data_IF_536771690692
#
_entry.id   IF_536771690692
#
_cell.length_a   1.000
_cell.length_b   1.000
_cell.length_c   1.000
_cell.angle_alpha   90.00
_cell.angle_beta   90.00
_cell.angle_gamma   90.00
#
_symmetry.space_group_name_H-M   'P 1'
#
loop_
_entity.id
_entity.type
_entity.pdbx_description
1 polymer ?
#
# COMPACT_ATOMS: atom_id res chain seq x y z
N UNK A 1 13.45 26.98 -11.62
CA UNK A 1 14.11 25.99 -10.55
C UNK A 1 13.11 25.50 -10.26
N UNK A 2 13.13 24.28 -9.52
CA UNK A 2 12.62 23.50 -9.02
C UNK A 2 12.23 23.67 -7.35
N UNK A 3 11.37 23.96 -6.58
CA UNK A 3 10.75 23.88 -5.42
C UNK A 3 10.05 22.24 -5.30
N UNK A 4 10.83 21.99 -3.97
CA UNK A 4 10.14 20.75 -3.37
C UNK A 4 10.37 19.21 -3.95
N UNK A 5 11.08 18.60 -4.23
CA UNK A 5 11.19 17.01 -4.84
C UNK A 5 11.26 16.28 -3.46
N UNK A 6 10.52 14.99 -3.38
CA UNK A 6 10.19 14.35 -2.44
C UNK A 6 10.62 13.08 -3.08
N UNK A 7 11.15 12.06 -2.31
CA UNK A 7 11.77 11.22 -3.09
C UNK A 7 11.19 9.79 -1.82
N UNK A 8 10.51 9.01 -2.07
CA UNK A 8 10.06 7.15 -1.32
C UNK A 8 10.95 6.20 -1.72
N UNK A 9 11.79 5.52 -1.26
CA UNK A 9 12.85 4.62 -1.98
C UNK A 9 12.37 3.22 -1.38
N UNK A 10 12.38 2.09 -1.77
CA UNK A 10 12.11 0.50 -1.63
C UNK A 10 12.86 -0.23 -2.04
N UNK A 11 13.61 -1.14 -1.46
CA UNK A 11 13.92 -2.18 -1.95
C UNK A 11 13.02 -3.45 -1.60
N UNK A 12 13.17 -4.49 -2.94
CA UNK A 12 11.83 -5.55 -2.55
C UNK A 12 12.16 -6.49 -4.24
N UNK A 13 12.56 -7.84 -3.70
CA UNK A 13 11.99 -8.84 -4.97
C UNK A 13 10.54 -8.72 -5.55
N UNK A 14 9.56 -7.94 -6.52
CA UNK A 14 8.64 -7.93 -6.62
C UNK A 14 8.08 -9.01 -7.56
N UNK A 15 9.20 -9.42 -8.39
CA UNK A 15 8.54 -10.40 -9.84
C UNK A 15 8.92 -11.98 -8.83
N UNK A 16 9.37 -12.18 -7.84
CA UNK A 16 9.63 -13.45 -7.07
C UNK A 16 10.92 -14.34 -8.10
N UNK A 17 11.99 -13.46 -8.52
CA UNK A 17 13.17 -14.31 -9.06
C UNK A 17 14.42 -14.27 -8.55
N UNK A 18 14.35 -13.35 -6.85
CA UNK A 18 15.34 -13.72 -6.05
C UNK A 18 16.11 -12.69 -6.11
N UNK A 19 15.80 -11.72 -7.20
CA UNK A 19 16.91 -10.52 -6.86
C UNK A 19 16.01 -9.25 -6.71
N UNK A 20 16.70 -8.50 -6.04
CA UNK A 20 15.67 -7.40 -5.31
C UNK A 20 16.13 -6.24 -6.55
N UNK A 21 14.65 -5.38 -6.55
CA UNK A 21 14.12 -4.52 -7.69
C UNK A 21 13.93 -3.82 -6.67
N UNK A 22 14.17 -2.36 -7.04
CA UNK A 22 14.20 -0.72 -6.93
C UNK A 22 13.12 0.13 -7.33
N UNK A 23 12.72 0.04 -6.40
CA UNK A 23 10.53 0.62 -6.37
C UNK A 23 11.02 1.95 -5.80
N UNK A 24 10.58 3.29 -6.75
CA UNK A 24 10.59 4.79 -6.19
C UNK A 24 9.67 5.52 -6.17
N UNK A 25 8.93 6.45 -5.94
CA UNK A 25 8.24 7.08 -5.47
C UNK A 25 8.48 8.90 -5.59
N UNK A 26 8.52 9.47 -6.74
CA UNK A 26 8.66 10.80 -6.76
C UNK A 26 7.24 11.78 -6.74
N UNK A 27 7.73 12.96 -5.91
CA UNK A 27 7.06 14.38 -5.69
C UNK A 27 7.45 15.00 -6.99
N UNK A 28 6.88 15.96 -7.56
CA UNK A 28 7.71 17.24 -8.04
C UNK A 28 6.45 18.34 -7.97
N UNK A 29 7.26 19.72 -7.97
CA UNK A 29 6.71 20.78 -8.28
C UNK A 29 7.21 21.57 -9.34
N UNK A 30 6.46 21.93 -10.05
CA UNK A 30 7.04 23.31 -11.45
C UNK A 30 6.48 24.79 -10.70
N UNK A 31 7.57 25.46 -11.03
CA UNK A 31 7.31 27.21 -10.23
C UNK A 31 6.73 27.69 -11.68
N UNK A 32 7.77 27.35 -12.66
CA UNK A 32 7.18 27.81 -13.76
C UNK A 32 6.10 28.09 -14.59
N UNK A 33 5.64 26.74 -14.06
CA UNK A 33 4.55 25.97 -14.72
C UNK A 33 3.03 25.70 -14.16
N UNK A 34 3.58 26.08 -12.65
CA UNK A 34 2.46 25.90 -11.36
C UNK A 34 2.13 24.20 -11.47
N UNK A 35 2.40 23.85 -12.09
CA UNK A 35 2.23 21.91 -12.12
C UNK A 35 3.16 21.11 -10.89
N UNK A 36 2.11 20.27 -10.90
CA UNK A 36 2.53 19.44 -9.58
C UNK A 36 2.86 17.64 -10.29
N UNK A 37 3.30 17.07 -10.11
CA UNK A 37 3.63 15.63 -10.68
C UNK A 37 4.31 14.67 -9.48
N UNK A 38 3.92 13.55 -9.89
CA UNK A 38 4.48 12.43 -9.61
C UNK A 38 4.09 11.19 -10.26
N UNK A 39 5.15 10.28 -9.85
CA UNK A 39 5.43 9.24 -10.34
C UNK A 39 6.16 8.19 -9.71
N UNK A 40 5.89 7.12 -10.24
CA UNK A 40 6.78 5.89 -9.65
C UNK A 40 7.86 4.99 -10.92
N UNK A 41 8.84 4.56 -10.59
CA UNK A 41 9.76 4.12 -10.92
C UNK A 41 9.93 2.78 -10.51
N UNK A 42 9.80 1.65 -11.60
CA UNK A 42 10.50 0.64 -10.76
C UNK A 42 11.74 0.17 -11.99
N UNK A 43 12.85 -0.41 -10.96
CA UNK A 43 13.93 -0.57 -11.76
C UNK A 43 14.24 -2.35 -11.35
N UNK A 44 14.10 -3.18 -12.41
CA UNK A 44 14.50 -4.62 -11.90
C UNK A 44 15.97 -4.45 -11.73
N UNK A 45 16.01 -5.71 -10.57
CA UNK A 45 17.99 -6.26 -10.73
C UNK A 45 17.64 -7.47 -11.40
N UNK A 46 18.50 -7.44 -12.11
CA UNK A 46 18.81 -8.53 -13.23
C UNK A 46 20.35 -8.39 -13.52
N UNK A 47 20.88 -9.41 -13.42
CA UNK A 47 22.06 -9.86 -13.43
C UNK A 47 22.45 -10.46 -14.95
N UNK A 48 24.04 -9.75 -15.46
CA UNK A 48 24.69 -8.97 -15.02
C UNK A 48 24.20 -7.54 -15.13
N UNK A 49 23.79 -6.56 -14.02
CA UNK A 49 24.17 -5.10 -14.41
C UNK A 49 23.62 -4.25 -15.40
N UNK A 50 22.67 -4.64 -16.02
CA UNK A 50 21.61 -3.63 -16.78
C UNK A 50 20.39 -3.27 -15.94
N UNK A 51 20.26 -2.67 -15.08
CA UNK A 51 19.38 -2.39 -14.52
C UNK A 51 18.09 -1.89 -15.69
N UNK A 52 16.80 -2.60 -15.97
CA UNK A 52 15.85 -2.41 -16.89
C UNK A 52 14.41 -1.67 -16.12
N UNK A 53 14.64 -0.70 -16.38
CA UNK A 53 12.99 -0.12 -16.36
C UNK A 53 12.30 -0.78 -16.61
N UNK A 54 11.29 -1.18 -15.77
CA UNK A 54 9.93 -1.97 -15.86
C UNK A 54 8.92 -1.06 -15.95
N UNK A 55 9.20 -0.02 -14.51
CA UNK A 55 7.78 0.93 -14.75
C UNK A 55 8.13 2.53 -14.77
N UNK A 56 7.58 3.18 -15.69
CA UNK A 56 7.50 4.36 -15.00
C UNK A 56 6.14 5.02 -15.23
N UNK A 57 5.23 5.35 -14.52
CA UNK A 57 3.88 5.82 -14.29
C UNK A 57 3.74 6.51 -13.73
N UNK A 58 2.28 7.37 -13.75
CA UNK A 58 1.99 8.65 -12.61
C UNK A 58 0.98 7.82 -11.54
N UNK A 59 1.69 8.06 -10.31
CA UNK A 59 0.84 8.31 -8.91
C UNK A 59 -0.48 9.13 -8.51
N UNK A 60 -0.21 10.19 -9.32
CA UNK A 60 -1.27 11.51 -8.79
C UNK A 60 -2.44 11.11 -9.54
N UNK A 61 -3.44 11.42 -8.80
CA UNK A 61 -5.07 11.27 -9.70
C UNK A 61 -5.32 12.52 -10.48
N UNK A 62 -5.66 12.22 -11.93
CA UNK A 62 -5.73 13.30 -12.73
C UNK A 62 -4.67 13.49 -13.41
N UNK A 63 -3.71 13.05 -13.44
CA UNK A 63 -2.03 13.55 -14.17
C UNK A 63 -2.33 12.48 -15.33
N UNK A 64 -3.28 12.74 -16.27
CA UNK A 64 -2.53 12.52 -17.51
C UNK A 64 -1.21 12.57 -18.18
N UNK A 65 0.04 11.64 -18.45
CA UNK A 65 0.90 11.96 -18.75
C UNK A 65 0.51 13.28 -20.07
N UNK A 66 1.50 13.91 -20.24
CA UNK A 66 1.79 15.39 -21.59
C UNK A 66 0.39 15.93 -22.10
N UNK A 67 -0.69 15.77 -21.98
CA UNK A 67 -1.69 16.50 -22.28
C UNK A 67 -2.55 16.67 -21.23
N UNK A 68 -2.31 16.84 -20.04
CA UNK A 68 -2.89 17.43 -18.86
C UNK A 68 -3.42 18.47 -18.53
N UNK A 69 -2.95 20.18 -19.18
CA UNK A 69 -3.20 20.99 -18.97
C UNK A 69 -5.30 21.27 -19.01
N UNK A 70 -5.86 20.75 -19.61
CA UNK A 70 -7.55 20.89 -19.37
C UNK A 70 -8.07 19.92 -17.58
N UNK A 71 -7.37 18.88 -17.64
CA UNK A 71 -7.51 18.36 -16.41
C UNK A 71 -7.23 18.94 -15.01
N UNK A 72 -6.15 19.56 -14.61
CA UNK A 72 -5.30 20.27 -13.56
C UNK A 72 -6.51 21.40 -13.61
N UNK A 73 -7.15 22.31 -14.48
CA UNK A 73 -8.26 23.24 -14.29
C UNK A 73 -9.51 22.82 -13.59
N UNK A 74 -9.77 21.67 -13.97
CA UNK A 74 -11.10 21.04 -12.73
C UNK A 74 -10.54 20.42 -11.93
N UNK A 75 -9.67 20.43 -11.23
CA UNK A 75 -9.27 19.81 -9.86
C UNK A 75 -8.67 20.92 -8.97
N UNK A 76 -9.65 21.89 -9.30
CA UNK A 76 -9.19 23.26 -7.83
C UNK A 76 -7.66 23.32 -8.14
N UNK A 77 -7.38 24.14 -8.13
CA UNK A 77 -5.47 24.91 -7.99
C UNK A 77 -4.83 24.28 -6.74
N UNK A 78 -4.92 23.13 -6.36
CA UNK A 78 -4.08 22.83 -5.20
C UNK A 78 -3.02 23.04 -5.52
N UNK A 79 -2.42 24.21 -4.90
CA UNK A 79 -0.86 24.81 -5.18
C UNK A 79 -0.05 23.91 -4.21
N UNK A 80 -0.33 23.18 -3.39
CA UNK A 80 0.52 22.41 -2.54
C UNK A 80 1.65 21.08 -3.35
N UNK A 81 3.02 21.18 -2.95
CA UNK A 81 3.91 20.54 -2.81
C UNK A 81 3.44 18.97 -3.01
N UNK A 82 3.35 18.39 -3.95
CA UNK A 82 3.07 16.89 -4.11
C UNK A 82 4.10 16.31 -3.40
N UNK A 83 4.05 15.68 -2.13
CA UNK A 83 4.92 14.76 -1.53
C UNK A 83 4.57 13.26 -1.56
N UNK A 84 5.18 12.43 -1.42
CA UNK A 84 5.08 11.42 -1.16
C UNK A 84 6.20 10.07 -0.01
N UNK A 85 5.68 9.00 0.41
CA UNK A 85 6.15 7.97 0.84
C UNK A 85 6.96 6.99 0.47
N UNK A 86 7.89 6.07 1.75
CA UNK A 86 8.21 5.29 0.59
C UNK A 86 7.16 3.92 0.12
N UNK A 87 7.08 3.47 -0.96
CA UNK A 87 6.61 2.43 -1.21
C UNK A 87 6.52 1.35 -0.40
N UNK A 88 5.14 0.65 -0.84
CA UNK A 88 4.97 -0.78 -0.18
C UNK A 88 4.62 -1.81 -1.14
N UNK A 89 4.84 -3.21 -0.86
CA UNK A 89 4.68 -4.06 -1.77
C UNK A 89 3.89 -5.23 -1.09
N UNK A 90 2.86 -5.51 -1.59
CA UNK A 90 1.53 -6.27 -1.50
C UNK A 90 1.93 -7.64 -2.26
N UNK A 91 1.64 -8.86 -1.61
CA UNK A 91 1.13 -10.58 -2.23
C UNK A 91 0.51 -10.10 -2.78
N UNK A 92 0.25 -10.52 -4.12
CA UNK A 92 -0.85 -10.84 -4.83
C UNK A 92 -1.73 -12.45 -4.66
N UNK A 93 -2.80 -11.84 -4.14
CA UNK A 93 -3.95 -13.08 -3.93
C UNK A 93 -4.12 -14.02 -5.54
N UNK A 94 -3.61 -15.63 -5.27
CA UNK A 94 -3.56 -16.28 -6.80
C UNK A 94 -5.20 -16.15 -7.14
N UNK A 95 -4.72 -15.66 -8.64
CA UNK A 95 -6.14 -15.89 -9.51
C UNK A 95 -6.17 -16.89 -9.96
N UNK A 96 -5.70 -18.28 -10.16
CA UNK A 96 -5.69 -19.16 -10.62
C UNK A 96 -5.30 -20.14 -9.67
N UNK A 97 -5.62 -21.60 -10.09
CA UNK A 97 -5.29 -22.79 -9.39
C UNK A 97 -3.69 -23.23 -9.28
N UNK A 98 -3.36 -22.52 -10.60
CA UNK A 98 -1.67 -22.15 -10.77
C UNK A 98 -0.77 -22.00 -9.78
N UNK A 99 -1.61 -21.29 -9.58
CA UNK A 99 -0.56 -19.90 -8.98
C UNK A 99 -0.89 -20.29 -7.44
N UNK A 100 -2.17 -20.90 -6.86
CA UNK A 100 -2.30 -21.44 -5.18
C UNK A 100 -1.22 -22.50 -4.95
N UNK A 101 -0.88 -23.13 -6.26
CA UNK A 101 0.61 -24.14 -5.81
C UNK A 101 1.81 -23.66 -5.72
N UNK A 102 1.72 -22.13 -6.14
CA UNK A 102 3.49 -21.57 -5.72
C UNK A 102 3.73 -21.49 -3.94
N UNK A 103 4.98 -21.64 -3.94
CA UNK A 103 5.35 -21.56 -2.84
C UNK A 103 5.08 -19.48 -2.16
N UNK A 104 4.46 -19.41 -0.98
CA UNK A 104 4.32 -17.68 -0.86
C UNK A 104 5.50 -16.99 -1.27
N UNK A 105 6.49 -17.60 -0.74
CA UNK A 105 8.02 -16.73 -1.20
C UNK A 105 8.22 -16.33 -3.20
N UNK A 106 7.23 -17.23 -3.65
CA UNK A 106 7.77 -17.34 -5.36
C UNK A 106 6.39 -16.50 -5.87
N UNK A 107 5.44 -16.06 -4.94
CA UNK A 107 4.23 -15.45 -5.78
C UNK A 107 4.60 -13.70 -5.53
N UNK A 108 4.03 -13.41 -6.93
CA UNK A 108 4.50 -11.69 -7.56
C UNK A 108 3.52 -10.62 -6.52
N UNK A 109 4.14 -9.69 -6.48
CA UNK A 109 4.11 -8.49 -5.61
C UNK A 109 3.89 -7.53 -6.24
N UNK A 110 2.66 -6.65 -5.77
CA UNK A 110 2.16 -5.45 -6.46
C UNK A 110 2.48 -4.36 -5.65
N UNK A 111 2.97 -2.98 -6.48
CA UNK A 111 3.47 -2.30 -5.62
C UNK A 111 2.49 -1.67 -5.18
N UNK A 112 2.70 -0.21 -4.18
CA UNK A 112 1.17 0.38 -3.76
C UNK A 112 2.03 1.41 -3.61
N UNK A 113 1.91 2.75 -3.95
CA UNK A 113 1.98 3.99 -3.29
C UNK A 113 1.07 5.37 -2.58
N UNK A 114 1.71 6.38 -2.09
CA UNK A 114 0.75 7.29 -1.61
C UNK A 114 1.49 8.32 -1.90
N UNK A 115 0.43 8.98 -2.05
CA UNK A 115 1.04 10.86 -2.28
C UNK A 115 0.04 11.42 -0.94
N UNK A 116 0.73 12.61 -0.28
CA UNK A 116 0.19 13.93 0.44
C UNK A 116 -1.46 14.04 -0.32
N UNK A 117 -2.04 13.61 -1.40
CA UNK A 117 -3.33 13.86 -1.08
C UNK A 117 -3.97 12.93 -0.99
N UNK A 118 -3.68 11.77 -0.39
CA UNK A 118 -4.01 10.66 0.21
C UNK A 118 -4.61 9.73 -1.27
N UNK A 119 -3.85 9.87 -2.22
CA UNK A 119 -4.01 8.96 -3.20
C UNK A 119 -3.23 7.88 -2.99
N UNK A 120 -3.63 6.59 -3.13
CA UNK A 120 -3.07 5.23 -2.90
C UNK A 120 -3.27 4.81 -4.56
N UNK A 121 -2.72 4.26 -4.72
CA UNK A 121 -2.21 3.42 -6.85
C UNK A 121 -1.61 2.22 -6.17
N UNK A 122 -2.08 1.49 -7.28
CA UNK A 122 -1.19 0.19 -7.30
C UNK A 122 -1.18 -0.52 -8.59
N UNK A 123 0.14 -0.58 -8.65
CA UNK A 123 0.78 -1.31 -10.29
C UNK A 123 1.41 -2.76 -9.93
N UNK A 124 0.60 -3.22 -11.35
CA UNK A 124 1.06 -4.74 -11.69
C UNK A 124 2.71 -4.31 -12.33
N UNK A 125 3.55 -4.73 -11.63
CA UNK A 125 5.00 -4.06 -12.72
C UNK A 125 5.48 -5.48 -13.85
N UNK A 126 4.63 -6.58 -13.56
CA UNK A 126 4.85 -8.17 -14.22
C UNK A 126 4.24 -7.84 -16.01
N UNK A 127 3.01 -7.18 -15.43
CA UNK A 127 2.50 -7.41 -17.07
C UNK A 127 2.59 -5.52 -17.54
N UNK A 128 3.73 -5.06 -17.89
CA UNK A 128 4.04 -4.05 -18.59
C UNK A 128 3.24 -2.76 -17.80
N UNK A 129 3.83 -2.62 -16.26
CA UNK A 129 3.48 -1.81 -15.68
C UNK A 129 1.85 -1.07 -15.57
N UNK A 130 0.58 -2.28 -15.71
CA UNK A 130 -0.80 -1.95 -16.02
C UNK A 130 -1.25 -1.81 -14.42
N UNK A 131 -1.73 -0.31 -14.15
CA UNK A 131 -2.50 -0.08 -13.02
C UNK A 131 -3.33 -0.75 -12.49
N UNK A 132 -3.43 -1.61 -11.45
CA UNK A 132 -4.29 -2.11 -11.04
C UNK A 132 -5.79 -1.44 -10.71
N UNK A 133 -5.51 -0.22 -9.63
CA UNK A 133 -6.28 0.28 -9.20
C UNK A 133 -5.73 1.54 -8.53
N UNK A 134 -6.53 2.48 -7.94
CA UNK A 134 -6.28 3.98 -7.91
C UNK A 134 -7.45 4.30 -6.89
N UNK A 135 -7.25 4.80 -5.80
CA UNK A 135 -8.14 4.99 -4.58
C UNK A 135 -7.87 6.24 -4.09
N UNK A 136 -8.91 7.54 -4.03
CA UNK A 136 -8.56 8.77 -2.68
C UNK A 136 -9.20 8.09 -1.74
N UNK A 137 -8.02 8.37 -0.71
CA UNK A 137 -8.21 7.96 0.76
C UNK A 137 -8.40 9.40 1.83
N UNK A 138 -8.54 9.18 2.51
CA UNK A 138 -8.47 10.49 3.62
C UNK A 138 -7.14 10.52 4.31
N UNK A 139 -6.17 9.62 4.02
CA UNK A 139 -4.94 9.86 4.95
C UNK A 139 -4.24 10.88 3.80
N UNK A 140 -4.86 11.64 3.81
CA UNK A 140 -3.69 13.18 3.09
C UNK A 140 -2.76 13.58 3.99
N UNK A 141 -2.01 14.17 4.40
CA UNK A 141 -0.88 15.42 4.76
C UNK A 141 -0.84 16.51 4.22
N UNK A 142 -0.55 18.10 4.97
CA UNK A 142 0.13 19.42 4.60
C UNK A 142 1.74 18.88 4.94
N UNK A 143 2.38 19.59 3.61
CA UNK A 143 4.47 19.77 4.20
C UNK A 143 4.55 20.36 4.90
N UNK A 144 4.04 20.67 6.21
CA UNK A 144 4.34 21.90 7.28
C UNK A 144 5.14 21.31 8.03
N UNK A 145 5.87 19.85 7.96
CA UNK A 145 7.01 19.39 8.67
C UNK A 145 6.33 18.75 9.95
N UNK A 146 4.83 18.94 10.51
CA UNK A 146 4.73 18.43 11.93
C UNK A 146 4.28 17.05 11.59
N UNK A 147 3.91 16.36 11.05
CA UNK A 147 3.32 15.07 10.22
C UNK A 147 4.49 13.97 9.70
N UNK A 148 4.27 12.51 10.34
CA UNK A 148 5.12 11.90 10.19
C UNK A 148 4.22 10.68 9.10
N UNK A 149 3.51 11.02 7.55
CA UNK A 149 3.10 10.30 7.12
C UNK A 149 3.83 8.77 6.85
N UNK A 150 2.66 8.02 6.71
CA UNK A 150 3.63 6.21 6.27
C UNK A 150 2.88 5.86 5.24
N UNK A 151 3.22 4.79 4.96
CA UNK A 151 2.48 3.47 4.37
C UNK A 151 3.40 2.25 4.60
N UNK A 152 2.57 1.12 5.20
CA UNK A 152 3.12 -0.15 5.98
C UNK A 152 2.42 -1.37 5.46
N UNK A 153 3.17 -2.21 4.75
CA UNK A 153 2.46 -3.42 4.60
C UNK A 153 2.14 -4.14 6.46
N UNK A 154 0.86 -4.43 6.23
CA UNK A 154 1.07 -5.80 7.33
C UNK A 154 0.02 -6.86 7.09
N UNK A 155 0.77 -8.34 7.37
CA UNK A 155 -0.22 -9.07 7.29
C UNK A 155 -1.19 -9.64 8.29
N UNK A 156 -2.30 -10.04 8.30
CA UNK A 156 -3.14 -10.36 8.77
C UNK A 156 -3.44 -11.86 8.85
N UNK A 157 -4.15 -13.12 10.37
CA UNK A 157 -3.80 -14.13 9.96
C UNK A 157 -4.96 -14.73 10.02
N UNK A 158 -5.89 -14.21 9.39
CA UNK A 158 -7.55 -14.55 9.35
C UNK A 158 -7.13 -15.10 7.76
N UNK A 159 -7.93 -16.48 8.24
CA UNK A 159 -7.71 -17.71 6.96
C UNK A 159 -6.82 -17.81 6.24
N UNK A 160 -5.69 -17.28 6.61
CA UNK A 160 -4.22 -17.38 5.25
C UNK A 160 -3.85 -15.67 5.86
N UNK A 161 -2.60 -16.17 5.22
CA UNK A 161 -1.89 -14.80 4.95
C UNK A 161 -2.48 -14.25 3.76
N UNK A 162 -3.57 -13.00 4.75
CA UNK A 162 -3.75 -11.77 3.74
C UNK A 162 -3.00 -10.15 3.63
N UNK A 163 -2.25 -9.98 2.94
CA UNK A 163 -1.34 -8.91 2.85
C UNK A 163 -2.07 -7.93 3.08
N UNK A 164 -2.04 -6.45 3.90
CA UNK A 164 -3.12 -4.81 3.46
C UNK A 164 -2.10 -3.91 3.38
N UNK A 165 -2.41 -2.95 2.77
CA UNK A 165 -1.88 -1.99 3.19
C UNK A 165 -2.28 -0.99 3.74
N UNK A 166 -1.23 -0.22 4.84
CA UNK A 166 -1.99 0.70 6.13
C UNK A 166 -1.38 2.03 5.41
N UNK A 167 -2.31 3.09 5.53
CA UNK A 167 -1.63 4.52 4.74
C UNK A 167 -2.00 5.10 6.04
N UNK A 168 -1.04 5.80 6.92
CA UNK A 168 -1.26 6.87 7.70
C UNK A 168 -1.05 8.45 7.14
N UNK A 169 -2.38 9.15 7.33
CA UNK A 169 -1.54 10.38 6.81
C UNK A 169 -2.14 10.93 8.40
N UNK A 170 -2.39 12.90 8.28
CA UNK A 170 -2.45 13.95 9.33
C UNK A 170 -3.58 13.34 10.01
N UNK A 171 -4.54 13.20 9.43
CA UNK A 171 -5.97 12.83 10.12
C UNK A 171 -6.32 11.07 10.37
N UNK A 172 -5.72 10.37 9.79
CA UNK A 172 -6.55 9.27 9.56
C UNK A 172 -5.46 7.83 9.33
N UNK A 173 -5.94 7.18 9.55
CA UNK A 173 -5.05 5.55 9.21
C UNK A 173 -6.66 4.61 8.09
N UNK A 174 -6.32 4.50 6.91
CA UNK A 174 -6.54 3.80 5.69
C UNK A 174 -6.32 2.33 5.70
N UNK A 175 -6.99 1.44 5.82
CA UNK A 175 -6.53 -0.14 5.67
C UNK A 175 -7.42 -0.59 4.31
N UNK A 176 -6.30 -0.97 3.69
CA UNK A 176 -6.76 -1.55 2.00
C UNK A 176 -5.95 -2.74 1.67
N UNK A 177 -7.05 -4.10 0.85
CA UNK A 177 -6.28 -4.86 0.70
C UNK A 177 -5.70 -5.33 -0.80
N UNK A 178 -5.12 -5.73 -0.91
CA UNK A 178 -4.07 -6.08 -2.57
C UNK A 178 -5.12 -5.95 -3.76
N UNK A 179 -6.73 -6.01 -3.52
CA UNK A 179 -7.49 -5.88 -4.84
C UNK A 179 -8.07 -4.20 -4.72
N UNK A 180 -7.78 -3.28 -3.39
CA UNK A 180 -7.87 -1.93 -3.41
C UNK A 180 -9.10 -2.08 -2.88
N UNK A 181 -9.80 -2.91 -2.05
CA UNK A 181 -10.93 -2.57 -1.10
C UNK A 181 -10.68 -1.77 0.26
N UNK A 182 -11.61 -1.37 0.93
CA UNK A 182 -11.13 -0.94 2.45
C UNK A 182 -11.68 -2.28 3.02
N UNK A 183 -10.42 -2.42 3.98
CA UNK A 183 -10.36 -3.95 4.60
C UNK A 183 -10.92 -3.72 5.79
N UNK A 184 -10.67 -2.33 6.73
CA UNK A 184 -11.53 -1.74 7.86
C UNK A 184 -12.19 -0.68 8.24
N UNK A 185 -12.99 -0.02 9.02
CA UNK A 185 -13.27 1.30 8.70
C UNK A 185 -12.54 2.52 8.93
N UNK A 186 -12.67 3.23 8.85
CA UNK A 186 -11.02 4.43 8.53
C UNK A 186 -10.82 4.61 9.93
N UNK A 187 -10.14 4.34 10.34
CA UNK A 187 -10.21 5.09 11.92
C UNK A 187 -8.86 7.17 11.65
N UNK A 188 -10.02 7.63 12.64
CA UNK A 188 -9.96 8.69 12.79
C UNK A 188 -8.83 9.13 13.84
N UNK A 189 -7.83 9.85 13.42
CA UNK A 189 -6.73 10.63 14.91
C UNK A 189 -7.15 12.03 14.75
N UNK A 190 -6.89 12.11 16.53
CA UNK A 190 -7.43 13.44 16.76
C UNK A 190 -6.10 14.45 16.88
N UNK A 191 -4.76 13.70 16.80
CA UNK A 191 -3.50 14.42 16.35
C UNK A 191 -2.40 13.89 15.40
N UNK A 192 -2.03 14.65 14.85
CA UNK A 192 -1.09 13.77 13.82
C UNK A 192 -0.18 12.61 14.26
N UNK A 193 0.35 12.03 13.30
CA UNK A 193 1.36 10.80 13.51
C UNK A 193 2.77 11.91 13.88
N UNK A 194 3.45 11.77 15.20
CA UNK A 194 4.55 12.24 14.96
C UNK A 194 5.79 10.87 15.09
N UNK A 195 5.97 9.92 14.23
CA UNK A 195 6.69 8.62 13.70
C UNK A 195 5.64 7.98 12.80
N UNK A 196 6.50 7.38 11.90
CA UNK A 196 5.81 6.51 11.26
C UNK A 196 5.19 5.25 11.91
N UNK A 197 4.17 4.53 11.13
CA UNK A 197 3.62 3.49 11.74
C UNK A 197 4.59 2.42 11.94
N UNK A 198 4.10 1.61 12.82
CA UNK A 198 5.50 0.46 13.21
C UNK A 198 4.61 -1.00 13.54
N UNK A 199 4.66 -2.04 12.56
CA UNK A 199 4.09 -3.01 12.61
C UNK A 199 5.00 -4.30 13.51
N UNK A 200 4.49 -4.73 14.96
CA UNK A 200 4.82 -5.80 15.77
C UNK A 200 4.22 -6.47 16.38
N UNK A 201 4.26 -7.54 16.73
CA UNK A 201 3.86 -8.28 17.89
C UNK A 201 4.20 -8.09 19.48
N UNK A 202 3.37 -6.49 19.43
CA UNK A 202 3.29 -5.89 21.05
C UNK A 202 2.99 -6.93 22.22
N UNK A 203 1.82 -8.09 21.88
CA UNK A 203 1.29 -8.76 23.34
C UNK A 203 1.97 -10.19 23.14
N UNK A 204 3.53 -10.32 22.10
CA UNK A 204 4.07 -11.79 21.65
C UNK A 204 3.31 -13.08 21.48
N UNK A 205 1.68 -12.60 20.90
CA UNK A 205 0.83 -13.76 20.62
C UNK A 205 1.04 -14.44 19.07
N UNK A 206 2.23 -14.12 18.39
CA UNK A 206 2.77 -14.36 17.16
C UNK A 206 2.07 -13.55 15.91
N UNK A 207 1.23 -13.01 16.46
CA UNK A 207 0.46 -11.69 15.59
C UNK A 207 1.27 -10.68 15.33
N UNK A 208 1.26 -9.60 14.50
CA UNK A 208 1.44 -8.66 13.94
C UNK A 208 0.47 -7.46 14.16
N UNK A 209 0.60 -6.77 15.23
CA UNK A 209 -0.06 -5.65 15.83
C UNK A 209 0.64 -4.19 14.91
N UNK A 210 -0.10 -3.27 15.43
CA UNK A 210 -0.18 -1.92 14.58
C UNK A 210 0.08 -0.91 16.10
N UNK A 211 1.01 0.10 16.00
CA UNK A 211 1.60 1.01 16.58
C UNK A 211 2.02 2.29 15.73
N UNK A 212 1.03 3.38 16.62
CA UNK A 212 1.41 4.44 15.41
C UNK A 212 1.33 5.50 17.05
N UNK A 213 2.42 6.26 17.23
CA UNK A 213 3.01 7.45 17.69
C UNK A 213 2.20 8.57 17.42
N UNK A 214 1.72 9.42 18.37
CA UNK A 214 1.17 10.60 17.82
C UNK A 214 2.10 11.76 19.17
N UNK A 215 1.71 12.86 19.12
CA UNK A 215 3.19 13.78 19.98
C UNK A 215 1.74 13.70 21.22
N UNK A 216 0.95 13.50 21.61
CA UNK A 216 0.25 13.25 22.96
C UNK A 216 -0.24 11.96 23.14
N UNK A 217 0.04 10.95 22.23
CA UNK A 217 -0.25 9.31 22.68
C UNK A 217 -0.05 8.84 21.39
N UNK A 218 -0.55 7.24 22.01
CA UNK A 218 0.01 6.17 21.33
C UNK A 218 -0.80 5.06 21.12
N UNK A 219 -0.94 5.08 19.93
CA UNK A 219 -2.19 4.06 19.59
C UNK A 219 -2.04 2.78 19.51
N UNK A 220 -2.51 1.66 19.75
CA UNK A 220 -2.06 0.02 19.78
C UNK A 220 -3.27 -0.84 19.56
N UNK A 221 -3.40 -1.14 18.10
CA UNK A 221 -4.33 -2.28 17.61
C UNK A 221 -3.92 -3.41 17.75
N UNK A 222 -4.24 -4.45 18.53
CA UNK A 222 -3.69 -6.16 18.61
C UNK A 222 -5.10 -6.62 17.96
N UNK A 223 -4.32 -7.11 17.00
CA UNK A 223 -4.94 -8.18 15.64
C UNK A 223 -5.37 -9.36 17.24
N UNK A 224 -6.76 -9.51 16.55
CA UNK A 224 -7.51 -10.85 17.57
C UNK A 224 -7.51 -11.66 16.63
N UNK A 225 -7.26 -13.17 16.69
CA UNK A 225 -7.53 -14.28 15.84
C UNK A 225 -9.01 -14.61 15.76
N UNK A 226 -9.37 -14.52 14.36
CA UNK A 226 -10.57 -14.73 14.21
C UNK A 226 -10.86 -16.23 14.66
N UNK A 227 -11.07 -16.82 15.67
CA UNK A 227 -11.77 -17.99 15.60
C UNK A 227 -12.85 -18.54 14.39
N UNK A 228 -12.55 -19.28 13.86
CA UNK A 228 -13.77 -19.44 12.71
C UNK A 228 -14.86 -20.61 13.37
N UNK A 229 -15.98 -20.71 13.12
CA UNK A 229 -17.36 -20.74 13.69
C UNK A 229 -16.78 -22.36 13.99
N UNK A 230 -16.07 -22.67 14.61
CA UNK A 230 -16.06 -24.31 15.46
C UNK A 230 -17.33 -24.84 15.33
N UNK A 231 -18.68 -24.03 15.48
CA UNK A 231 -19.76 -24.44 15.49
C UNK A 231 -20.12 -25.12 14.81
N UNK A 232 -20.03 -23.71 13.83
CA UNK A 232 -20.30 -24.30 11.93
C UNK A 232 -19.48 -25.83 11.43
N UNK A 233 -18.27 -25.93 11.89
CA UNK A 233 -17.18 -26.81 11.26
C UNK A 233 -17.94 -28.51 11.89
N UNK A 234 -17.94 -28.06 13.00
CA UNK A 234 -18.77 -29.50 14.02
C UNK A 234 -19.53 -29.95 13.74
N UNK A 235 -20.79 -28.79 12.97
CA UNK A 235 -22.16 -29.28 13.15
C UNK A 235 -22.11 -30.26 11.31
N UNK A 236 -21.23 -29.35 10.34
CA UNK A 236 -20.99 -29.97 9.25
C UNK A 236 -20.48 -31.20 9.33
N UNK A 237 -19.58 -31.35 10.02
CA UNK A 237 -18.68 -32.73 10.68
C UNK A 237 -19.70 -33.85 11.01
N UNK A 238 -20.68 -33.33 12.00
CA UNK A 238 -21.82 -34.03 12.21
C UNK A 238 -22.51 -34.78 11.26
N UNK A 239 -23.26 -33.42 10.05
CA UNK A 239 -23.84 -33.80 9.31
C UNK A 239 -23.34 -34.41 8.32
N UNK A 240 -22.27 -34.65 7.83
CA UNK A 240 -21.48 -35.48 7.15
C UNK A 240 -21.40 -37.03 7.71
N UNK A 241 -20.97 -37.21 8.73
CA UNK A 241 -21.49 -38.35 9.40
C UNK A 241 -22.52 -38.76 9.44
N UNK A 242 -23.51 -38.39 9.39
CA UNK A 242 -24.56 -38.96 9.53
C UNK A 242 -25.32 -39.40 8.24
N UNK A 243 -24.78 -39.23 7.70
CA UNK A 243 -25.34 -39.04 5.73
C UNK A 243 -24.23 -40.32 5.53
N UNK A 244 -23.07 -40.36 6.11
CA UNK A 244 -22.00 -41.57 5.65
C UNK A 244 -22.65 -42.95 6.61
N UNK A 245 -23.41 -43.40 7.49
CA UNK A 245 -24.23 -44.05 8.28
C UNK A 245 -25.44 -44.22 8.06
N UNK A 246 -26.03 -43.61 6.43
CA UNK A 246 -27.13 -44.32 6.34
C UNK A 246 -27.32 -44.99 5.24
#
# INVERSE_FOLDING_TARGET
LQVGSSLGIRTVDLDGDGIVDHVEAHGWKSRAANTSQCWATVTAGEPPAVAKRVLSATICRGGSGMSGHRAAIAAGHDHRVVDVVPPVSLRRLPETANELARPLDAMSRDAIFLNNRGDLTCYDVRDGARRRWQLRTTAGWDNDGVVSPSLTAFSTRVGGYVDLAVAAGARSVFIVDAKGRRAAPTIELTTPPAAPLIVADVNRDGLHDLVLRTQFSTYVWIQKPKHGNLAFTFLLGCLTLVVLAT
#
